data_IF_716379082290
#
_entry.id   IF_716379082290
#
_cell.length_a   1.000
_cell.length_b   1.000
_cell.length_c   1.000
_cell.angle_alpha   90.00
_cell.angle_beta   90.00
_cell.angle_gamma   90.00
#
_symmetry.space_group_name_H-M   'P 1'
#
loop_
_entity.id
_entity.type
_entity.pdbx_description
1 polymer ?
#
# COMPACT_ATOMS: atom_id res chain seq x y z
N UNK A 1 0.65 26.12 -24.28
CA UNK A 1 -0.63 26.45 -22.34
C UNK A 1 -0.76 25.20 -22.03
N UNK A 2 -0.07 24.74 -21.54
CA UNK A 2 -0.32 22.98 -20.80
C UNK A 2 -1.45 23.28 -19.49
N UNK A 3 -2.63 22.91 -20.37
CA UNK A 3 -3.23 22.36 -18.98
C UNK A 3 -2.71 21.38 -18.12
N UNK A 4 -1.53 21.32 -17.72
CA UNK A 4 -1.41 20.75 -16.41
C UNK A 4 -1.18 21.28 -14.97
N UNK A 5 -2.04 20.24 -14.19
CA UNK A 5 -1.53 20.31 -13.00
C UNK A 5 -2.69 21.11 -12.12
N UNK A 6 -3.75 21.03 -12.25
CA UNK A 6 -5.05 20.48 -10.84
C UNK A 6 -4.86 19.12 -10.21
N UNK A 7 -3.88 18.85 -9.80
CA UNK A 7 -3.85 17.10 -9.44
C UNK A 7 -4.33 17.17 -8.35
N UNK A 8 -5.88 16.76 -8.46
CA UNK A 8 -6.97 16.87 -7.67
C UNK A 8 -6.53 15.72 -6.63
N UNK A 9 -5.98 16.74 -4.92
CA UNK A 9 -5.29 15.93 -4.04
C UNK A 9 -5.81 14.39 -3.09
N UNK A 10 -7.38 14.52 -3.42
CA UNK A 10 -7.79 13.05 -3.23
C UNK A 10 -7.27 11.81 -4.30
N UNK A 11 -7.49 12.23 -5.72
CA UNK A 11 -6.95 11.07 -6.53
C UNK A 11 -5.19 11.16 -6.33
N UNK A 12 -4.35 12.06 -5.58
CA UNK A 12 -3.03 11.65 -5.89
C UNK A 12 -2.67 10.59 -4.35
N UNK A 13 -3.68 10.51 -3.29
CA UNK A 13 -3.64 10.01 -2.62
C UNK A 13 -4.14 8.49 -2.55
N UNK A 14 -5.36 8.15 -3.69
CA UNK A 14 -5.44 6.94 -4.64
C UNK A 14 -4.59 6.39 -4.61
N UNK A 15 -3.32 6.91 -5.06
CA UNK A 15 -1.93 6.44 -6.02
C UNK A 15 -0.96 6.10 -4.67
N UNK A 16 -1.08 6.63 -3.64
CA UNK A 16 -0.72 5.46 -2.32
C UNK A 16 -0.62 4.35 -2.19
N UNK A 17 -2.53 4.32 -2.37
CA UNK A 17 -2.74 2.99 -2.27
C UNK A 17 -2.44 1.88 -3.27
N UNK A 18 -2.30 2.86 -4.34
CA UNK A 18 -2.05 1.08 -5.38
C UNK A 18 -0.47 0.65 -4.93
N UNK A 19 -0.30 -0.58 -4.64
CA UNK A 19 0.77 -1.11 -5.43
C UNK A 19 1.46 -1.58 -3.57
N UNK A 20 0.36 -1.47 -2.68
CA UNK A 20 0.73 -1.57 -1.29
C UNK A 20 1.34 -2.99 -1.14
N UNK A 21 0.44 -4.56 -1.43
CA UNK A 21 0.86 -5.57 -1.39
C UNK A 21 2.43 -5.85 -2.45
N UNK A 22 2.52 -5.31 -3.87
CA UNK A 22 3.61 -5.36 -4.10
C UNK A 22 4.89 -4.59 -3.29
N UNK A 23 4.72 -4.05 -3.36
CA UNK A 23 5.92 -3.32 -1.93
C UNK A 23 6.22 -4.11 -0.71
N UNK A 24 4.61 -4.26 -0.16
CA UNK A 24 5.22 -5.21 1.34
C UNK A 24 6.02 -6.94 0.79
N UNK A 25 5.51 -7.22 -0.51
CA UNK A 25 5.84 -8.32 -1.06
C UNK A 25 7.47 -8.14 -1.50
N UNK A 26 7.88 -7.23 -1.82
CA UNK A 26 9.09 -7.19 -2.41
C UNK A 26 10.19 -6.64 -0.84
N UNK A 27 9.78 -5.93 0.17
CA UNK A 27 10.31 -5.81 1.32
C UNK A 27 10.57 -7.08 2.06
N UNK A 28 9.47 -8.29 2.41
CA UNK A 28 9.48 -9.28 2.94
C UNK A 28 10.11 -10.66 1.94
N UNK A 29 10.43 -10.51 0.67
CA UNK A 29 11.06 -11.57 0.04
C UNK A 29 10.20 -12.68 -0.38
N UNK A 30 8.48 -11.85 -0.62
CA UNK A 30 7.38 -13.16 -0.75
C UNK A 30 6.23 -12.42 -2.00
N UNK A 31 5.80 -13.74 -2.35
CA UNK A 31 4.58 -13.40 -3.47
C UNK A 31 3.79 -12.67 -3.07
N UNK A 32 3.47 -10.94 -3.65
CA UNK A 32 2.23 -10.56 -3.26
C UNK A 32 0.72 -11.13 -3.65
N UNK A 33 0.51 -12.36 -4.13
CA UNK A 33 -0.95 -13.13 -3.76
C UNK A 33 -0.71 -13.94 -2.03
N UNK A 34 0.32 -13.57 -1.67
CA UNK A 34 -0.04 -14.62 -0.71
C UNK A 34 -0.02 -13.06 0.11
N UNK A 35 0.92 -12.18 0.28
CA UNK A 35 -0.10 -10.90 0.98
C UNK A 35 -1.44 -10.37 0.59
N UNK A 36 -1.82 -10.56 -0.25
CA UNK A 36 -3.03 -10.57 -0.59
C UNK A 36 -4.49 -11.41 -0.06
N UNK A 37 -3.58 -12.71 0.36
CA UNK A 37 -4.33 -13.61 1.09
C UNK A 37 -4.62 -13.73 2.35
N UNK A 38 -3.09 -13.14 2.93
CA UNK A 38 -3.09 -12.52 4.09
C UNK A 38 -4.36 -11.18 4.71
N UNK A 39 -4.01 -10.44 3.44
CA UNK A 39 -4.98 -9.23 4.01
C UNK A 39 -6.73 -9.22 3.81
N UNK A 40 -6.60 -10.41 3.38
CA UNK A 40 -8.27 -11.15 3.02
C UNK A 40 -8.40 -12.16 4.09
N UNK A 41 -7.73 -12.52 5.11
CA UNK A 41 -8.05 -13.01 6.33
C UNK A 41 -8.08 -14.74 5.85
N UNK A 42 -7.54 -15.02 4.58
CA UNK A 42 -7.37 -16.74 4.23
C UNK A 42 -5.93 -16.94 4.41
N UNK A 43 -4.82 -16.09 4.97
CA UNK A 43 -3.87 -16.62 4.97
C UNK A 43 -3.37 -16.32 6.64
N UNK A 44 -2.74 -16.45 7.23
CA UNK A 44 -2.26 -15.49 8.82
C UNK A 44 -1.04 -15.94 8.77
N UNK A 45 -0.33 -14.48 9.21
CA UNK A 45 1.23 -14.44 9.34
C UNK A 45 1.50 -12.75 9.68
N UNK A 46 1.54 -13.12 11.02
CA UNK A 46 2.25 -11.74 12.06
C UNK A 46 3.08 -11.00 11.31
N UNK A 47 4.15 -11.72 10.46
CA UNK A 47 5.11 -10.17 9.52
C UNK A 47 4.56 -9.60 8.83
N UNK A 48 3.51 -10.51 8.06
CA UNK A 48 2.47 -9.19 6.68
C UNK A 48 1.03 -9.07 7.57
N UNK A 49 0.90 -9.02 8.27
CA UNK A 49 -0.29 -8.69 8.84
C UNK A 49 0.43 -6.91 9.86
N UNK A 50 1.48 -7.16 10.47
CA UNK A 50 2.52 -5.94 10.82
C UNK A 50 2.83 -4.68 9.92
N UNK A 51 3.49 -5.45 8.97
CA UNK A 51 3.86 -4.44 7.24
C UNK A 51 2.50 -4.22 7.04
N UNK A 52 1.79 -4.59 6.58
CA UNK A 52 0.35 -4.15 6.12
C UNK A 52 -0.19 -2.91 6.68
N UNK A 53 0.10 -3.26 8.29
CA UNK A 53 -0.57 -2.28 9.40
C UNK A 53 0.70 -0.67 9.59
N UNK A 54 1.68 -1.13 9.00
CA UNK A 54 2.38 -0.16 9.56
C UNK A 54 2.89 0.79 7.36
N UNK A 55 2.42 -0.10 6.99
CA UNK A 55 2.32 0.21 5.14
C UNK A 55 1.32 1.62 5.17
N UNK A 56 0.06 1.14 6.16
CA UNK A 56 -1.73 2.14 6.41
C UNK A 56 -1.10 3.79 7.27
N UNK A 57 -0.48 3.23 8.07
CA UNK A 57 0.14 4.37 9.16
C UNK A 57 0.71 5.32 8.16
N UNK A 58 1.88 4.89 7.08
CA UNK A 58 2.76 5.58 6.42
C UNK A 58 1.62 6.85 5.78
N UNK A 59 0.66 5.90 4.93
CA UNK A 59 -0.38 6.67 4.12
C UNK A 59 -1.54 7.39 4.69
N UNK A 60 -1.82 7.18 5.96
CA UNK A 60 -2.63 7.73 6.55
C UNK A 60 -1.89 9.23 7.02
N UNK A 61 -0.62 9.03 7.54
CA UNK A 61 0.33 10.34 7.79
C UNK A 61 0.67 10.99 6.97
N UNK A 62 0.18 11.05 5.72
CA UNK A 62 0.63 11.85 4.47
C UNK A 62 2.05 11.80 4.04
N UNK A 63 2.77 12.43 2.98
CA UNK A 63 4.21 13.02 2.68
C UNK A 63 4.44 14.39 3.71
N UNK A 64 5.24 14.05 4.91
CA UNK A 64 5.93 15.31 5.60
C UNK A 64 6.45 16.53 4.38
#
# INVERSE_FOLDING_TARGET
MTLDNIKNPKLNRLSLYRGIYSRIAKQLGIDPSYVSRVARGERQSAKVEAALLKEMRRIEKGPN
#
